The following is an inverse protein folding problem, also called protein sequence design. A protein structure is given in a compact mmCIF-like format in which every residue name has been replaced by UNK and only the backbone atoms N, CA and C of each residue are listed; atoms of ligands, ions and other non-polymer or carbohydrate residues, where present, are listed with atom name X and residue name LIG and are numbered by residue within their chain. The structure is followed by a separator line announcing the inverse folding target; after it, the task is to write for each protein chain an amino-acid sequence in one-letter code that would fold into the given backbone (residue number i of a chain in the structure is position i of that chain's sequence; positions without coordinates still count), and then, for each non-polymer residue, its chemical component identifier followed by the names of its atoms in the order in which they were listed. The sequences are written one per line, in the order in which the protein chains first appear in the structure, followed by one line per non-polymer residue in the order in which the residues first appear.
data_IF_215669463559
#
_entry.id   IF_215669463559
#
_cell.length_a   1.000
_cell.length_b   1.000
_cell.length_c   1.000
_cell.angle_alpha   90.00
_cell.angle_beta   90.00
_cell.angle_gamma   90.00
#
_symmetry.space_group_name_H-M   'P 1'
#
loop_
_entity.id
_entity.type
_entity.pdbx_description
1 polymer ?
#
# COMPACT_ATOMS: atom_id res chain seq x y z
N UNK A 1 47.08 9.90 -32.73
CA UNK A 1 45.98 9.03 -32.25
C UNK A 1 45.87 8.15 -31.24
N UNK A 2 46.65 8.06 -30.33
CA UNK A 2 46.53 7.63 -28.57
C UNK A 2 46.04 8.33 -27.85
N UNK A 3 45.40 9.46 -27.94
CA UNK A 3 44.85 10.38 -26.97
C UNK A 3 43.04 10.20 -26.80
N UNK A 4 42.66 9.95 -27.95
CA UNK A 4 40.80 9.59 -28.22
C UNK A 4 40.66 8.64 -28.01
N UNK A 5 41.41 6.95 -27.77
CA UNK A 5 41.10 6.06 -27.38
C UNK A 5 40.85 6.00 -25.93
N UNK A 6 41.87 6.74 -25.17
CA UNK A 6 42.01 6.97 -23.76
C UNK A 6 40.60 7.77 -22.89
N UNK A 7 40.23 8.37 -23.83
CA UNK A 7 39.35 9.34 -23.35
C UNK A 7 37.66 8.30 -23.21
N UNK A 8 37.61 7.62 -24.03
CA UNK A 8 36.58 6.52 -24.53
C UNK A 8 36.80 5.72 -23.69
N UNK A 9 37.66 4.99 -23.37
CA UNK A 9 37.70 4.41 -21.88
C UNK A 9 37.62 4.55 -20.49
N UNK A 10 37.80 5.74 -20.40
CA UNK A 10 37.34 6.70 -19.11
C UNK A 10 35.79 6.96 -19.17
N UNK A 11 35.38 6.96 -20.20
CA UNK A 11 33.66 7.58 -20.40
C UNK A 11 33.25 6.57 -19.99
N UNK A 12 33.69 5.28 -20.53
CA UNK A 12 33.09 3.70 -20.52
C UNK A 12 33.08 3.59 -18.81
N UNK A 13 33.92 3.73 -18.14
CA UNK A 13 34.20 3.53 -16.76
C UNK A 13 33.47 3.97 -15.95
N UNK A 14 33.16 5.24 -16.40
CA UNK A 14 32.14 6.36 -15.37
C UNK A 14 30.13 5.60 -15.62
N UNK A 15 30.43 5.30 -17.03
CA UNK A 15 28.75 5.32 -17.33
C UNK A 15 28.37 3.39 -16.59
N UNK A 16 29.39 2.95 -15.97
CA UNK A 16 29.37 1.73 -15.23
C UNK A 16 29.09 1.64 -13.64
N UNK A 17 29.22 2.94 -13.06
CA UNK A 17 29.07 3.46 -11.35
C UNK A 17 27.73 3.98 -11.73
N UNK A 18 26.99 4.64 -12.38
CA UNK A 18 25.50 5.04 -11.89
C UNK A 18 24.45 4.16 -12.13
N UNK A 19 24.79 2.58 -12.30
CA UNK A 19 23.28 2.15 -11.96
C UNK A 19 23.42 0.89 -11.18
N UNK A 20 24.16 1.12 -9.98
CA UNK A 20 24.07 0.23 -8.78
C UNK A 20 23.53 1.25 -7.53
N UNK A 21 22.15 2.34 -7.85
CA UNK A 21 21.25 2.26 -7.03
C UNK A 21 20.11 1.40 -6.96
N UNK A 22 20.75 0.18 -6.35
CA UNK A 22 19.92 -0.73 -5.91
C UNK A 22 18.79 -0.34 -5.37
N UNK A 23 17.37 -0.34 -5.33
CA UNK A 23 16.16 0.32 -4.39
C UNK A 23 16.80 -0.49 -3.32
N UNK A 24 17.67 0.24 -2.16
CA UNK A 24 17.60 -0.32 -0.63
C UNK A 24 15.91 -0.22 -0.18
N UNK A 25 15.43 -1.41 -0.17
CA UNK A 25 14.24 -1.73 0.25
C UNK A 25 14.23 -1.55 1.36
N UNK A 26 14.18 -0.56 1.65
CA UNK A 26 14.04 -0.03 3.83
C UNK A 26 12.69 -1.09 4.38
N UNK A 27 13.77 -2.60 5.26
CA UNK A 27 13.18 -3.14 5.77
C UNK A 27 13.14 -2.70 7.22
N UNK A 28 12.56 -2.85 7.96
CA UNK A 28 12.33 -2.74 9.63
C UNK A 28 12.62 -3.45 10.15
N UNK A 29 13.54 -4.17 11.21
CA UNK A 29 13.72 -4.46 11.96
C UNK A 29 12.57 -4.85 13.20
N UNK A 30 12.04 -5.89 13.74
CA UNK A 30 11.64 -5.21 15.22
C UNK A 30 12.71 -5.16 16.45
N UNK A 31 13.09 -4.21 16.40
CA UNK A 31 13.15 -3.74 17.80
C UNK A 31 12.39 -2.59 18.29
N UNK A 32 12.70 -2.57 19.52
CA UNK A 32 11.87 -0.97 20.52
C UNK A 32 11.30 -0.03 19.18
N UNK A 33 12.11 0.21 18.80
CA UNK A 33 11.80 1.42 18.14
C UNK A 33 11.38 0.83 16.90
N UNK A 34 10.88 -0.12 15.92
CA UNK A 34 10.87 -0.63 14.99
C UNK A 34 9.28 -1.14 15.70
N UNK A 35 9.40 -1.73 16.91
CA UNK A 35 7.42 -2.51 16.73
C UNK A 35 6.58 -1.04 17.07
N UNK A 36 7.25 -0.13 17.85
CA UNK A 36 6.17 1.25 18.25
C UNK A 36 6.09 1.86 16.72
N UNK A 37 7.00 1.62 15.68
CA UNK A 37 6.64 2.26 14.79
C UNK A 37 5.68 1.38 13.75
N UNK A 38 5.40 -0.28 13.88
CA UNK A 38 5.05 -1.24 13.83
C UNK A 38 3.35 -0.79 13.89
N UNK A 39 3.71 -0.73 15.43
CA UNK A 39 2.07 -0.84 16.53
C UNK A 39 1.47 0.32 15.46
N UNK A 40 2.04 1.81 15.09
CA UNK A 40 1.79 3.00 14.94
C UNK A 40 1.01 2.66 13.28
N UNK A 41 1.60 1.55 12.55
CA UNK A 41 1.35 1.57 11.31
C UNK A 41 0.25 0.02 10.88
N UNK A 42 0.03 -0.28 11.98
CA UNK A 42 -0.76 -1.82 11.66
C UNK A 42 -2.23 -1.75 11.57
N UNK A 43 -3.02 -0.57 12.26
CA UNK A 43 -3.76 -0.01 11.04
C UNK A 43 -4.22 1.16 10.74
N UNK A 44 -4.67 1.67 9.74
CA UNK A 44 -5.22 2.84 9.56
C UNK A 44 -5.50 4.10 10.08
N UNK A 45 -6.20 3.66 11.15
CA UNK A 45 -6.19 4.45 12.17
C UNK A 45 -5.53 4.40 13.61
N UNK A 46 -5.36 5.48 14.16
CA UNK A 46 -4.77 4.72 15.50
C UNK A 46 -5.42 4.10 16.31
N UNK A 47 -6.51 4.41 16.71
CA UNK A 47 -7.73 3.43 17.02
C UNK A 47 -8.72 3.01 16.80
N UNK A 48 -9.54 1.76 17.15
CA UNK A 48 -11.05 2.08 16.69
C UNK A 48 -11.93 3.07 16.57
N UNK A 49 -12.42 2.87 15.78
CA UNK A 49 -13.78 4.26 15.87
C UNK A 49 -14.65 3.63 15.56
N UNK A 50 -15.76 4.45 16.36
CA UNK A 50 -17.45 3.93 15.42
C UNK A 50 -17.35 3.61 13.69
N UNK A 51 -17.66 2.81 13.00
CA UNK A 51 -18.37 2.69 12.18
C UNK A 51 -19.23 2.37 11.36
N UNK A 52 -19.22 2.18 9.81
CA UNK A 52 -20.58 1.22 8.88
C UNK A 52 -19.65 0.80 7.68
N UNK A 53 -20.17 -0.45 8.08
CA UNK A 53 -19.40 -1.52 7.01
C UNK A 53 -20.87 -1.55 5.77
N UNK A 54 -20.67 -1.31 4.90
CA UNK A 54 -21.53 -1.76 3.53
C UNK A 54 -21.32 -3.21 2.68
N UNK A 55 -22.11 -3.94 2.74
CA UNK A 55 -21.94 -5.18 1.82
C UNK A 55 -22.09 -5.01 0.61
N UNK A 56 -22.12 -6.00 -0.15
CA UNK A 56 -22.49 -5.42 -1.88
C UNK A 56 -23.72 -5.89 -2.06
N UNK A 57 -24.49 -6.56 -1.32
CA UNK A 57 -26.07 -6.77 -1.30
C UNK A 57 -26.65 -5.41 -1.01
N UNK A 58 -25.85 -4.14 -0.47
CA UNK A 58 -26.28 -2.97 0.57
C UNK A 58 -26.47 -3.14 2.02
N UNK A 59 -26.04 -4.08 2.52
CA UNK A 59 -26.92 -4.43 3.64
C UNK A 59 -25.73 -3.36 4.50
N UNK A 60 -25.89 -2.92 5.78
CA UNK A 60 -25.20 -2.07 6.58
C UNK A 60 -25.20 -2.90 7.61
N UNK A 61 -23.79 -2.94 8.26
CA UNK A 61 -23.37 -2.81 9.98
C UNK A 61 -22.74 -1.90 10.32
N UNK A 62 -23.10 -1.66 11.89
CA UNK A 62 -22.16 -1.09 12.57
C UNK A 62 -21.73 -1.32 13.36
N UNK A 63 -20.29 -0.80 13.85
CA UNK A 63 -19.41 -1.44 15.10
C UNK A 63 -18.17 -0.05 15.39
N UNK A 64 -17.69 -0.25 16.00
CA UNK A 64 -16.11 0.00 16.64
C UNK A 64 -15.32 -0.61 16.27
N UNK A 65 -14.66 -0.41 14.59
CA UNK A 65 -14.33 -0.55 13.78
C UNK A 65 -12.78 -0.44 13.52
N UNK A 66 -11.46 -1.00 12.53
CA UNK A 66 -10.45 -0.20 12.07
C UNK A 66 -10.36 -1.52 10.98
N UNK A 67 -9.11 -0.67 10.16
CA UNK A 67 -8.95 -1.55 8.86
C UNK A 67 -7.13 -2.32 8.89
N UNK A 68 -6.73 -3.60 8.98
CA UNK A 68 -5.77 -4.02 9.41
C UNK A 68 -5.15 -3.55 7.83
N UNK A 69 -3.62 -3.07 8.17
CA UNK A 69 -3.25 -2.62 6.57
C UNK A 69 -1.91 -4.00 6.41
N UNK A 70 -1.84 -5.07 7.27
CA UNK A 70 -1.23 -6.77 7.60
C UNK A 70 -1.80 -6.84 6.54
N UNK A 71 -3.30 -7.79 6.97
CA UNK A 71 -4.31 -8.65 6.31
C UNK A 71 -5.30 -7.75 4.92
N UNK A 72 -5.35 -6.46 5.04
CA UNK A 72 -6.20 -6.13 4.57
C UNK A 72 -7.65 -6.14 4.70
N UNK A 73 -7.99 -6.25 6.51
CA UNK A 73 -9.11 -6.67 6.76
C UNK A 73 -9.91 -5.71 7.78
N UNK A 74 -11.39 -5.49 7.48
CA UNK A 74 -11.66 -5.01 8.81
C UNK A 74 -11.61 -5.80 10.00
N UNK A 75 -11.32 -5.36 11.06
CA UNK A 75 -11.05 -5.72 12.30
C UNK A 75 -12.31 -5.06 13.25
N UNK A 76 -12.49 -5.49 14.20
CA UNK A 76 -13.86 -4.77 14.99
C UNK A 76 -13.78 -5.02 16.08
N UNK A 77 -13.89 -4.47 17.22
CA UNK A 77 -14.48 -4.75 18.74
C UNK A 77 -15.30 -5.28 19.19
N UNK A 78 -16.02 -6.66 19.66
CA UNK A 78 -16.72 -8.07 20.17
C UNK A 78 -17.29 -7.09 21.35
N UNK A 79 -18.57 -7.95 21.99
CA UNK A 79 -19.26 -7.74 23.22
C UNK A 79 -17.99 -7.78 24.01
N UNK A 80 -17.06 -8.64 24.20
CA UNK A 80 -15.95 -9.09 25.09
C UNK A 80 -15.05 -8.64 25.03
N UNK A 81 -15.07 -7.16 24.39
CA UNK A 81 -13.82 -6.13 24.10
C UNK A 81 -12.54 -6.88 23.28
N UNK A 82 -12.53 -7.90 22.74
CA UNK A 82 -11.86 -8.56 22.24
C UNK A 82 -11.87 -7.88 20.73
N UNK A 83 -10.90 -8.44 20.07
CA UNK A 83 -10.46 -7.75 18.51
C UNK A 83 -10.94 -8.98 17.75
N UNK A 84 -12.30 -9.20 17.23
CA UNK A 84 -12.74 -9.75 15.72
C UNK A 84 -12.44 -8.97 14.58
N UNK A 85 -12.28 -10.28 13.46
CA UNK A 85 -12.67 -9.94 12.18
C UNK A 85 -13.08 -10.46 11.54
N UNK A 86 -13.70 -9.27 10.06
CA UNK A 86 -14.93 -9.25 10.12
C UNK A 86 -14.77 -10.90 8.87
N UNK A 87 -15.88 -12.22 8.87
CA UNK A 87 -16.00 -13.20 8.49
C UNK A 87 -15.57 -13.70 6.86
N UNK A 88 -17.18 -12.63 6.45
CA UNK A 88 -17.11 -12.46 4.81
C UNK A 88 -16.48 -11.24 4.62
N UNK A 89 -15.24 -10.91 4.49
CA UNK A 89 -14.49 -9.38 4.28
C UNK A 89 -14.71 -9.50 2.66
N UNK A 90 -14.76 -10.57 2.04
CA UNK A 90 -14.84 -10.32 0.46
C UNK A 90 -16.58 -9.63 0.09
N UNK A 91 -17.18 -9.66 0.30
CA UNK A 91 -18.51 -9.24 0.23
C UNK A 91 -18.91 -8.01 1.12
N UNK A 92 -17.87 -7.03 1.67
CA UNK A 92 -18.05 -5.90 1.50
C UNK A 92 -17.56 -5.16 0.92
N UNK A 93 -18.23 -3.89 0.05
CA UNK A 93 -18.19 -3.46 -0.63
C UNK A 93 -17.15 -2.04 -0.43
N UNK A 94 -17.31 -1.41 1.24
CA UNK A 94 -17.16 -0.26 1.53
C UNK A 94 -17.07 -0.25 2.93
N UNK A 95 -16.62 0.60 3.79
CA UNK A 95 -16.53 0.90 4.91
C UNK A 95 -16.51 2.73 5.07
N UNK A 96 -17.00 3.06 5.96
CA UNK A 96 -16.97 4.71 6.59
C UNK A 96 -16.42 4.60 8.04
N UNK A 97 -15.30 4.96 8.47
CA UNK A 97 -14.73 4.83 9.23
C UNK A 97 -14.22 6.75 9.64
N UNK A 98 -14.66 7.17 10.66
CA UNK A 98 -14.28 8.79 10.62
C UNK A 98 -14.67 9.59 9.85
N UNK A 99 -15.57 9.32 9.22
CA UNK A 99 -16.07 10.26 7.57
C UNK A 99 -15.20 10.27 6.63
N UNK A 100 -14.53 8.92 6.76
CA UNK A 100 -13.29 9.05 5.56
C UNK A 100 -14.52 7.60 4.67
N UNK A 101 -14.15 7.65 3.28
CA UNK A 101 -14.59 6.31 2.82
C UNK A 101 -13.70 5.46 2.38
N UNK A 102 -13.69 3.80 2.86
CA UNK A 102 -12.68 2.80 2.21
C UNK A 102 -13.45 1.77 1.65
N UNK A 103 -12.86 1.94 0.45
CA UNK A 103 -13.52 1.02 -0.51
C UNK A 103 -12.33 -0.60 -0.76
N UNK A 104 -13.15 -1.58 -0.81
CA UNK A 104 -12.46 -2.54 -0.92
C UNK A 104 -12.46 -3.28 -2.54
N UNK A 105 -11.16 -3.04 -2.35
CA UNK A 105 -10.61 -3.58 -3.91
C UNK A 105 -10.04 -5.35 -3.76
N UNK A 106 -9.27 -5.73 -4.67
CA UNK A 106 -8.65 -6.40 -5.20
C UNK A 106 -7.03 -6.35 -4.27
N UNK A 107 -6.73 -5.65 -4.19
CA UNK A 107 -5.82 -4.78 -3.76
C UNK A 107 -5.39 -4.56 -2.26
N UNK A 108 -7.01 -4.76 -1.12
CA UNK A 108 -7.40 -4.29 -0.18
C UNK A 108 -8.18 -2.75 -0.21
N UNK A 109 -8.30 -2.38 1.09
CA UNK A 109 -9.04 -1.06 1.63
C UNK A 109 -8.58 0.20 0.76
N UNK A 110 -8.66 0.68 0.26
CA UNK A 110 -8.20 2.05 -0.55
C UNK A 110 -9.27 3.01 0.29
N UNK A 111 -8.49 4.18 1.09
CA UNK A 111 -9.05 5.29 1.58
C UNK A 111 -9.23 6.34 0.45
N UNK A 112 -10.43 6.99 0.05
CA UNK A 112 -10.83 7.33 -0.75
C UNK A 112 -10.75 9.41 -0.31
N UNK A 113 -9.14 10.08 -1.20
CA UNK A 113 -8.64 10.72 -0.66
C UNK A 113 -9.45 12.40 -1.53
N UNK A 114 -9.40 12.60 -2.46
CA UNK A 114 -9.99 13.02 -3.57
C UNK A 114 -10.63 12.46 -4.85
N UNK A 115 -12.04 13.55 -5.33
CA UNK A 115 -12.81 13.29 -6.60
C UNK A 115 -12.78 13.96 -7.55
N UNK A 116 -12.93 13.64 -8.77
CA UNK A 116 -12.78 14.67 -9.89
C UNK A 116 -13.56 13.94 -11.37
N UNK A 117 -14.57 14.05 -11.09
CA UNK A 117 -15.83 13.95 -11.43
C UNK A 117 -15.80 11.78 -11.61
N UNK A 118 -15.89 11.12 -12.05
CA UNK A 118 -15.53 9.54 -12.50
C UNK A 118 -14.67 9.20 -12.01
N UNK A 119 -13.96 9.93 -11.86
CA UNK A 119 -12.18 9.38 -11.23
C UNK A 119 -12.07 9.83 -9.78
N UNK A 120 -11.84 9.09 -8.91
CA UNK A 120 -11.31 9.59 -7.70
C UNK A 120 -9.65 9.01 -7.15
N UNK A 121 -9.01 10.05 -6.55
CA UNK A 121 -7.41 9.42 -6.27
C UNK A 121 -8.01 8.79 -4.37
N UNK A 122 -7.36 7.58 -4.56
CA UNK A 122 -7.05 6.95 -3.05
C UNK A 122 -5.63 6.58 -2.61
N UNK A 123 -5.87 5.82 -1.66
CA UNK A 123 -4.33 5.89 -1.01
C UNK A 123 -4.50 4.69 -0.34
N UNK A 124 -3.75 3.37 -0.83
CA UNK A 124 -3.66 1.85 0.05
C UNK A 124 -2.45 2.11 1.28
N UNK A 125 -2.88 1.79 2.18
CA UNK A 125 -1.99 2.02 3.06
C UNK A 125 -1.83 -0.11 3.58
N UNK A 126 -0.44 -0.46 3.56
CA UNK A 126 0.12 -1.77 3.63
C UNK A 126 1.44 -1.63 4.57
N UNK A 127 1.13 -2.88 5.08
CA UNK A 127 2.13 -3.60 5.95
C UNK A 127 2.53 -4.91 5.40
N UNK A 128 3.38 -5.03 4.59
CA UNK A 128 4.32 -6.79 4.22
C UNK A 128 5.37 -6.94 5.65
N UNK A 129 5.35 -8.43 5.88
CA UNK A 129 5.73 -9.05 6.98
C UNK A 129 7.20 -10.10 5.38
N UNK A 130 8.59 -9.55 5.84
CA UNK A 130 9.26 -10.58 4.98
C UNK A 130 9.40 -11.71 5.84
N UNK A 131 9.66 -12.94 4.79
CA UNK A 131 10.50 -13.81 5.46
C UNK A 131 12.06 -13.83 5.28
N UNK A 132 12.85 -14.57 6.24
CA UNK A 132 13.94 -14.44 6.60
C UNK A 132 14.45 -15.22 4.89
N UNK A 133 15.37 -14.39 4.11
CA UNK A 133 15.69 -15.28 3.02
C UNK A 133 16.37 -16.56 3.35
N UNK A 134 16.13 -17.61 2.54
CA UNK A 134 16.31 -18.98 2.93
C UNK A 134 17.37 -19.37 2.36
N UNK A 135 18.54 -19.81 3.57
CA UNK A 135 19.84 -20.03 3.91
C UNK A 135 20.38 -20.99 2.91
N UNK A 136 20.72 -20.75 1.65
CA UNK A 136 20.98 -22.40 0.75
C UNK A 136 22.08 -22.84 0.96
N UNK A 137 21.82 -24.66 0.62
CA UNK A 137 22.51 -25.05 1.21
C UNK A 137 23.51 -25.17 1.16
N UNK A 138 24.52 -24.20 1.18
CA UNK A 138 26.25 -23.67 1.65
C UNK A 138 26.06 -22.75 2.90
N UNK A 139 25.07 -22.22 3.29
CA UNK A 139 25.06 -21.00 4.05
C UNK A 139 25.07 -19.70 3.39
N UNK A 140 24.96 -19.32 1.92
CA UNK A 140 25.16 -18.50 1.53
C UNK A 140 23.68 -18.06 1.41
N UNK A 141 23.20 -16.56 2.02
CA UNK A 141 21.73 -16.07 1.98
C UNK A 141 21.59 -15.56 0.35
N UNK A 142 20.55 -16.27 -0.18
CA UNK A 142 20.28 -16.12 -1.44
C UNK A 142 19.53 -15.10 -1.63
N UNK A 143 19.99 -13.91 -2.12
CA UNK A 143 18.66 -13.00 -2.47
C UNK A 143 17.49 -13.01 -3.40
N UNK A 144 17.28 -13.71 -3.29
CA UNK A 144 15.81 -14.42 -3.77
C UNK A 144 14.83 -14.28 -2.91
N UNK A 145 14.53 -13.41 -2.51
CA UNK A 145 13.84 -12.83 -1.54
C UNK A 145 12.06 -13.27 -2.33
N UNK A 146 11.81 -14.10 -2.07
CA UNK A 146 10.42 -14.69 -2.54
C UNK A 146 9.50 -14.03 -1.19
N UNK A 147 8.74 -12.75 -1.56
CA UNK A 147 7.89 -12.36 -1.27
C UNK A 147 6.75 -13.21 -0.89
N UNK A 148 6.41 -14.18 -0.12
CA UNK A 148 5.12 -14.55 0.32
C UNK A 148 4.31 -13.47 0.78
N UNK A 149 4.32 -12.91 0.11
CA UNK A 149 3.03 -12.13 0.69
C UNK A 149 1.93 -13.32 1.81
N UNK A 150 1.77 -12.52 2.91
CA UNK A 150 1.47 -13.52 4.22
C UNK A 150 -0.12 -12.57 3.65
N UNK A 151 -0.53 -13.13 2.24
CA UNK A 151 -2.07 -13.00 2.22
C UNK A 151 -3.06 -14.34 2.26
N UNK A 152 -2.02 -15.75 3.03
CA UNK A 152 -2.58 -16.82 3.20
C UNK A 152 -2.17 -17.31 4.91
N UNK A 153 -2.90 -16.10 5.70
CA UNK A 153 -3.36 -17.13 7.10
C UNK A 153 -3.99 -17.83 6.47
N UNK A 154 -4.00 -19.34 6.57
CA UNK A 154 -4.93 -20.59 6.20
C UNK A 154 -6.64 -20.31 6.63
N UNK A 155 -7.09 -20.86 6.12
CA UNK A 155 -8.39 -20.95 5.61
C UNK A 155 -8.56 -22.58 6.63
N UNK A 156 -7.94 -22.25 7.73
CA UNK A 156 -8.34 -23.58 8.58
C UNK A 156 -8.65 -22.92 10.19
N UNK A 157 -10.21 -22.20 9.91
CA UNK A 157 -11.09 -21.91 11.27
C UNK A 157 -12.18 -21.68 10.46
N UNK A 158 -12.83 -23.31 10.00
CA UNK A 158 -14.34 -23.56 10.48
C UNK A 158 -15.09 -23.20 12.18
N UNK A 159 -15.95 -22.43 11.79
CA UNK A 159 -17.02 -22.48 13.08
C UNK A 159 -16.09 -21.32 14.03
N UNK A 160 -16.58 -20.51 14.15
CA UNK A 160 -16.64 -19.55 15.91
C UNK A 160 -15.83 -18.32 15.35
N UNK A 161 -15.92 -17.34 16.03
CA UNK A 161 -15.19 -15.81 15.59
C UNK A 161 -13.67 -16.35 16.06
N UNK A 162 -12.87 -16.23 15.45
CA UNK A 162 -11.24 -16.47 15.68
C UNK A 162 -11.05 -15.84 16.39
N UNK A 163 -10.43 -16.04 17.83
CA UNK A 163 -9.72 -14.58 18.32
C UNK A 163 -8.43 -14.32 17.40
N UNK A 164 -8.12 -13.08 17.01
CA UNK A 164 -7.29 -12.49 16.57
C UNK A 164 -5.85 -13.68 16.88
N UNK A 165 -5.57 -14.61 15.85
CA UNK A 165 -4.28 -14.97 16.28
C UNK A 165 -3.02 -13.72 16.39
N UNK A 166 -3.00 -13.37 17.50
CA UNK A 166 -1.98 -12.73 17.88
C UNK A 166 -0.34 -12.38 16.95
N UNK A 167 -1.17 -11.66 15.95
CA UNK A 167 0.14 -11.19 14.80
C UNK A 167 1.21 -11.00 16.02
N UNK A 168 2.35 -12.26 16.05
CA UNK A 168 3.04 -12.75 16.46
C UNK A 168 4.74 -11.93 16.42
N UNK A 169 3.95 -10.66 17.18
CA UNK A 169 4.97 -9.56 16.51
C UNK A 169 6.32 -9.60 17.39
N UNK A 170 6.41 -10.84 18.07
CA UNK A 170 7.86 -11.47 18.76
C UNK A 170 8.31 -12.26 17.24
N UNK A 171 8.11 -12.07 16.15
CA UNK A 171 8.95 -12.67 15.25
C UNK A 171 10.08 -11.78 14.64
N UNK A 172 11.15 -11.87 14.78
CA UNK A 172 12.01 -10.92 14.58
C UNK A 172 12.61 -11.07 13.00
N UNK A 173 11.05 -10.75 12.36
CA UNK A 173 11.27 -10.53 11.34
C UNK A 173 10.84 -9.45 10.48
N UNK A 174 12.11 -9.11 9.31
CA UNK A 174 11.87 -7.86 8.99
C UNK A 174 10.23 -7.29 8.34
N UNK A 175 9.83 -6.01 8.29
CA UNK A 175 8.61 -5.65 7.78
C UNK A 175 8.95 -4.64 6.69
N UNK A 176 8.26 -4.27 5.82
CA UNK A 176 8.07 -2.51 5.39
C UNK A 176 6.47 -1.77 5.56
N UNK A 177 6.70 -0.89 5.42
CA UNK A 177 5.11 -0.47 5.32
C UNK A 177 5.02 0.71 4.22
N UNK A 178 4.35 1.30 3.28
CA UNK A 178 3.79 1.40 2.03
C UNK A 178 2.99 2.30 2.05
N UNK A 179 3.11 3.36 1.56
CA UNK A 179 1.77 4.47 1.00
C UNK A 179 1.56 4.20 -0.33
N UNK A 180 0.58 4.02 -1.07
CA UNK A 180 0.09 3.60 -2.53
C UNK A 180 -0.52 4.68 -3.07
N UNK A 181 -0.16 5.29 -3.54
CA UNK A 181 -1.27 6.45 -4.46
C UNK A 181 -2.35 5.44 -5.83
N UNK A 182 -3.57 5.12 -6.09
CA UNK A 182 -4.45 4.80 -6.34
C UNK A 182 -5.49 5.72 -7.94
N UNK A 183 -5.85 5.42 -8.89
CA UNK A 183 -6.76 5.99 -9.17
C UNK A 183 -8.13 4.99 -9.44
N UNK A 184 -9.21 5.43 -8.96
CA UNK A 184 -10.26 4.48 -8.56
C UNK A 184 -11.39 5.01 -9.66
N UNK A 185 -11.29 4.39 -10.89
CA UNK A 185 -12.19 4.69 -11.71
C UNK A 185 -13.43 3.35 -11.64
N UNK A 186 -14.54 3.82 -11.71
CA UNK A 186 -16.21 2.78 -11.63
C UNK A 186 -15.71 1.61 -11.01
N UNK A 187 -15.11 1.74 -9.76
CA UNK A 187 -14.83 0.91 -8.83
C UNK A 187 -13.54 -0.40 -9.07
N UNK A 188 -13.11 -0.11 -10.50
CA UNK A 188 -12.00 -0.35 -10.42
C UNK A 188 -10.02 0.53 -10.09
N UNK A 189 -9.65 -0.03 -9.46
CA UNK A 189 -8.11 1.12 -8.72
C UNK A 189 -6.74 0.51 -10.05
N UNK A 190 -6.29 1.36 -10.25
CA UNK A 190 -5.34 2.00 -11.21
C UNK A 190 -4.64 2.28 -10.31
N UNK A 191 -2.96 1.76 -10.56
CA UNK A 191 -1.89 2.36 -10.49
C UNK A 191 -1.72 4.28 -10.59
N UNK A 192 -0.94 5.15 -10.20
CA UNK A 192 -1.32 6.24 -10.73
C UNK A 192 0.20 6.03 -11.60
N UNK A 193 0.37 6.70 -12.61
CA UNK A 193 0.94 6.86 -13.86
C UNK A 193 0.84 7.81 -14.87
N UNK A 194 1.34 9.04 -15.30
CA UNK A 194 1.44 9.94 -16.17
C UNK A 194 0.26 9.24 -17.22
N UNK A 195 0.66 7.79 -17.88
CA UNK A 195 -0.10 7.58 -18.91
C UNK A 195 -1.54 6.90 -18.20
N UNK A 196 -1.96 7.35 -17.27
CA UNK A 196 -3.18 6.43 -16.38
C UNK A 196 -4.08 8.10 -16.26
N UNK A 197 -3.44 9.04 -15.58
CA UNK A 197 -3.99 10.65 -15.72
C UNK A 197 -4.11 10.71 -17.30
N UNK A 198 -3.20 10.47 -17.85
CA UNK A 198 -4.19 11.36 -19.31
C UNK A 198 -5.16 10.30 -20.25
N UNK A 199 -5.38 9.48 -19.74
CA UNK A 199 -6.03 8.24 -19.94
C UNK A 199 -7.47 8.61 -19.36
N UNK A 200 -7.41 8.81 -18.61
CA UNK A 200 -8.68 9.40 -17.19
C UNK A 200 -9.07 10.97 -17.68
N UNK A 201 -8.36 11.55 -17.85
CA UNK A 201 -8.39 13.20 -17.77
C UNK A 201 -7.68 13.81 -19.74
N UNK A 202 -8.55 13.22 -20.45
CA UNK A 202 -7.89 13.41 -21.84
C UNK A 202 -8.21 14.80 -22.28
N UNK A 203 -9.05 15.50 -21.74
CA UNK A 203 -9.13 17.21 -22.05
C UNK A 203 -7.75 17.85 -21.19
N UNK A 204 -7.04 17.20 -20.23
CA UNK A 204 -6.14 17.95 -19.55
C UNK A 204 -4.86 17.74 -19.80
N UNK A 205 -4.49 16.58 -20.99
CA UNK A 205 -3.10 16.40 -21.68
C UNK A 205 -2.34 17.01 -21.56
N UNK A 206 -2.18 18.15 -22.44
CA UNK A 206 -1.33 18.90 -22.39
C UNK A 206 -1.20 19.99 -20.78
N UNK A 207 -1.93 20.11 -20.02
CA UNK A 207 -1.61 20.62 -18.82
C UNK A 207 -0.70 19.78 -17.99
N UNK A 208 -1.25 18.08 -17.82
CA UNK A 208 -0.45 16.87 -16.78
C UNK A 208 1.27 16.99 -17.30
N UNK A 209 1.21 17.51 -19.26
CA UNK A 209 2.33 17.46 -19.58
C UNK A 209 3.31 18.87 -19.16
N UNK A 210 2.51 19.64 -18.73
CA UNK A 210 3.95 21.23 -18.54
C UNK A 210 4.13 20.80 -17.17
N UNK A 211 2.55 20.57 -16.29
CA UNK A 211 3.40 20.07 -14.93
C UNK A 211 4.22 19.17 -14.30
N UNK A 212 4.04 18.57 -15.46
CA UNK A 212 5.18 17.34 -14.98
C UNK A 212 6.62 17.43 -15.34
N UNK A 213 6.54 18.71 -16.60
CA UNK A 213 7.74 19.41 -17.17
C UNK A 213 8.64 20.06 -16.13
N UNK A 214 7.35 21.00 -15.24
CA UNK A 214 7.98 21.84 -13.97
C UNK A 214 8.52 21.03 -12.85
N UNK A 215 7.45 20.11 -12.22
CA UNK A 215 7.70 19.16 -10.91
C UNK A 215 8.01 17.41 -11.34
N UNK A 216 9.08 17.60 -10.52
CA UNK A 216 9.33 16.40 -10.74
C UNK A 216 8.55 15.60 -9.58
N UNK A 217 7.41 14.61 -10.10
CA UNK A 217 6.62 14.26 -9.18
C UNK A 217 6.86 12.52 -9.16
N UNK A 218 7.31 12.13 -8.36
CA UNK A 218 7.05 10.44 -7.56
C UNK A 218 5.69 10.00 -7.67
N UNK A 219 5.40 9.02 -8.73
CA UNK A 219 4.19 8.40 -8.68
C UNK A 219 3.78 7.55 -7.63
N UNK A 220 4.91 7.00 -7.05
CA UNK A 220 4.45 6.48 -5.78
C UNK A 220 4.66 6.67 -4.30
N UNK A 221 4.30 8.46 -4.62
CA UNK A 221 4.76 8.91 -3.06
C UNK A 221 3.03 9.53 -3.37
N UNK A 222 2.20 9.75 -2.02
CA UNK A 222 0.87 10.00 -2.60
C UNK A 222 0.20 11.56 -2.24
N UNK A 223 1.77 12.32 -1.03
CA UNK A 223 1.75 13.66 -1.45
C UNK A 223 1.44 14.94 -2.34
N UNK A 224 2.74 14.44 -3.30
CA UNK A 224 2.62 14.94 -4.47
C UNK A 224 2.05 14.63 -5.41
N UNK A 225 1.71 12.94 -5.78
CA UNK A 225 0.21 12.82 -6.65
C UNK A 225 -0.99 13.48 -6.69
N UNK A 226 -1.25 13.76 -5.05
CA UNK A 226 -2.38 14.62 -4.52
C UNK A 226 -2.41 15.75 -4.82
N UNK A 227 -1.33 16.46 -4.75
CA UNK A 227 -1.49 18.22 -5.54
C UNK A 227 -1.59 17.98 -7.02
N UNK A 228 -0.46 17.05 -7.94
CA UNK A 228 -1.28 17.03 -9.25
C UNK A 228 -2.54 16.82 -9.82
N UNK A 229 -3.08 15.74 -9.12
CA UNK A 229 -4.61 15.58 -9.11
C UNK A 229 -5.49 17.24 -8.62
N UNK A 230 -5.42 17.46 -7.77
CA UNK A 230 -6.26 18.49 -7.38
C UNK A 230 -5.67 19.34 -8.66
N UNK A 231 -4.48 19.81 -8.95
CA UNK A 231 -4.59 20.79 -9.78
C UNK A 231 -5.38 20.60 -11.10
N UNK A 232 -5.32 19.07 -11.84
CA UNK A 232 -6.00 18.60 -12.51
C UNK A 232 -7.40 18.61 -12.72
N UNK A 233 -8.04 19.03 -11.37
CA UNK A 233 -8.98 18.71 -11.01
C UNK A 233 -9.90 19.93 -10.87
N UNK A 234 -9.32 20.91 -10.63
CA UNK A 234 -9.05 22.48 -10.77
C UNK A 234 -9.89 23.08 -12.14
N UNK A 235 -9.47 22.84 -13.09
CA UNK A 235 -9.19 23.35 -14.25
C UNK A 235 -10.36 22.73 -15.21
#
# INVERSE_FOLDING_TARGET
MLMKKTIIATLMLVSCAVTSYAQRQNFMYPDKASKAFYDSVLYVNPKFYPGIVVSDNGKQSAGTMNICTVDQKIHFIGTDNDTLIIKNNQEVDRAYILGKAYINTKYGYIEMLEMAGDVALCELRLTEMHTDAATGAYGLKTQTSSVKSLTSVSESFADGAAPLMQLNINSDKPFSYSKKPYLLVKGNPYPVTKKALMKYFPKKKAFIEEYLKENDINFTSVAPVRELFKAVSAE
#
